data_IF_756877203961
#
_entry.id   IF_756877203961
#
_cell.length_a   1.000
_cell.length_b   1.000
_cell.length_c   1.000
_cell.angle_alpha   90.00
_cell.angle_beta   90.00
_cell.angle_gamma   90.00
#
_symmetry.space_group_name_H-M   'P 1'
#
loop_
_entity.id
_entity.type
_entity.pdbx_description
1 polymer ?
#
# COMPACT_ATOMS: atom_id res chain seq x y z
N UNK A 1 17.76 2.83 -18.97
CA UNK A 1 16.88 1.22 -18.53
C UNK A 1 15.52 1.84 -17.22
N UNK A 2 14.21 2.32 -16.99
CA UNK A 2 13.57 2.76 -16.24
C UNK A 2 13.12 1.99 -15.33
N UNK A 3 13.40 1.99 -14.28
CA UNK A 3 13.03 0.73 -12.94
C UNK A 3 11.58 0.51 -12.97
N UNK A 4 10.77 -0.08 -12.96
CA UNK A 4 9.22 -0.30 -12.36
C UNK A 4 9.70 -0.33 -10.97
N UNK A 5 9.18 0.75 -10.09
CA UNK A 5 9.29 -0.03 -8.82
C UNK A 5 8.14 0.00 -7.76
N UNK A 6 8.31 -0.93 -7.35
CA UNK A 6 6.56 -1.24 -6.74
C UNK A 6 7.17 -0.65 -4.97
N UNK A 7 6.01 0.13 -5.00
CA UNK A 7 5.49 0.94 -3.39
C UNK A 7 5.82 0.13 -3.04
N UNK A 8 7.01 -0.14 -1.53
CA UNK A 8 7.01 -0.52 -0.67
C UNK A 8 6.05 -0.80 0.84
N UNK A 9 4.92 -0.10 0.74
CA UNK A 9 4.01 0.15 1.82
C UNK A 9 2.63 -0.13 1.73
N UNK A 10 1.78 -0.90 2.14
CA UNK A 10 0.55 -0.71 1.92
C UNK A 10 -0.05 0.56 1.93
N UNK A 11 -1.42 0.58 0.86
CA UNK A 11 -2.13 2.02 0.61
C UNK A 11 -2.45 3.20 1.71
N UNK A 12 -3.00 2.05 2.80
CA UNK A 12 -3.10 3.03 4.24
C UNK A 12 -1.67 3.29 5.28
N UNK A 13 -0.79 2.96 4.81
CA UNK A 13 0.25 3.22 5.75
C UNK A 13 1.24 4.23 4.90
N UNK A 14 0.66 4.14 3.34
CA UNK A 14 1.34 5.36 2.27
C UNK A 14 0.52 6.75 2.80
N UNK A 15 -0.87 6.35 2.73
CA UNK A 15 -1.62 7.70 2.94
C UNK A 15 -1.65 8.05 4.51
N UNK A 16 -1.12 7.61 5.59
CA UNK A 16 -0.95 7.82 6.63
C UNK A 16 0.43 8.34 7.08
N UNK A 17 1.25 8.18 6.05
CA UNK A 17 2.67 8.44 5.86
C UNK A 17 3.06 7.62 7.11
N UNK A 18 2.72 6.51 7.70
CA UNK A 18 3.93 5.73 8.34
C UNK A 18 4.73 4.50 8.34
N UNK A 19 5.49 4.13 9.03
CA UNK A 19 6.33 3.05 8.80
C UNK A 19 5.49 1.46 8.03
N UNK A 20 5.46 1.01 7.25
CA UNK A 20 5.02 -0.54 6.90
C UNK A 20 5.89 -1.43 7.35
N UNK A 21 5.49 -2.15 7.87
CA UNK A 21 6.19 -3.41 8.31
C UNK A 21 6.13 -4.79 7.26
N UNK A 22 5.14 -4.32 6.12
CA UNK A 22 5.07 -5.60 5.01
C UNK A 22 4.68 -7.00 5.45
N UNK A 23 4.09 -7.07 6.68
CA UNK A 23 3.31 -8.26 6.87
C UNK A 23 2.00 -7.79 6.36
N UNK A 24 1.33 -9.19 6.62
CA UNK A 24 -0.27 -8.76 5.82
C UNK A 24 -1.30 -9.64 6.60
N UNK A 25 -1.97 -8.99 8.10
CA UNK A 25 -1.70 -7.24 8.17
C UNK A 25 -0.74 -6.79 8.19
N UNK A 26 -0.33 -5.45 8.31
CA UNK A 26 0.51 -5.17 8.60
C UNK A 26 0.18 -4.55 9.79
N UNK A 27 1.40 -4.50 11.09
CA UNK A 27 1.20 -4.20 12.93
C UNK A 27 0.05 -2.88 12.34
N UNK A 28 0.70 -1.86 11.96
CA UNK A 28 -0.10 -0.59 12.27
C UNK A 28 -1.15 -0.46 11.57
N UNK A 29 -2.02 -1.68 10.87
CA UNK A 29 -2.79 -1.51 10.64
C UNK A 29 -3.62 -2.43 11.74
N UNK A 30 -3.38 -3.22 12.08
CA UNK A 30 -3.72 -4.16 13.34
C UNK A 30 -3.84 -3.16 14.31
N UNK A 31 -2.86 -2.29 14.60
CA UNK A 31 -3.11 -1.17 15.90
C UNK A 31 -4.48 -0.22 15.47
N UNK A 32 -4.55 0.40 14.17
CA UNK A 32 -5.37 1.12 14.36
C UNK A 32 -6.31 0.73 13.74
N UNK A 33 -6.91 -0.51 13.71
CA UNK A 33 -8.17 -1.30 13.71
C UNK A 33 -8.24 -1.10 11.87
N UNK A 34 -7.44 -1.01 11.34
CA UNK A 34 -7.52 -0.72 9.94
C UNK A 34 -7.00 -1.80 8.75
N UNK A 35 -7.19 -3.18 10.00
CA UNK A 35 -6.56 -5.00 9.05
C UNK A 35 -7.29 -4.49 7.52
N UNK A 36 -8.53 -4.41 8.06
CA UNK A 36 -9.65 -5.22 6.50
C UNK A 36 -9.30 -4.08 5.41
N UNK A 37 -8.69 -2.60 5.63
CA UNK A 37 -8.34 -2.00 4.47
C UNK A 37 -6.64 -1.90 4.40
N UNK A 38 -5.49 -2.95 4.85
CA UNK A 38 -4.58 -3.29 4.27
C UNK A 38 -4.32 -3.44 3.03
N UNK A 39 -4.59 -3.03 2.11
CA UNK A 39 -4.47 -3.15 0.36
C UNK A 39 -3.20 -3.12 0.45
N UNK A 40 -2.66 -4.10 -0.49
CA UNK A 40 -1.22 -3.50 -0.86
C UNK A 40 -1.08 -3.31 -2.76
N UNK A 41 -1.34 -2.22 -3.05
CA UNK A 41 -0.89 -1.87 -4.44
C UNK A 41 0.10 -2.36 -5.46
N UNK A 42 -0.77 -3.62 -6.02
CA UNK A 42 -0.10 -4.69 -6.80
C UNK A 42 0.27 -3.68 -8.25
N UNK A 43 0.25 -2.21 -8.60
CA UNK A 43 0.66 -1.83 -9.55
C UNK A 43 0.91 -0.17 -9.69
N UNK A 44 2.08 0.65 -9.88
CA UNK A 44 1.99 2.20 -9.69
C UNK A 44 1.47 2.55 -11.18
N UNK A 45 1.20 2.00 -12.04
CA UNK A 45 0.70 2.27 -13.39
C UNK A 45 -0.79 1.78 -13.32
N UNK A 46 -1.22 1.15 -12.26
CA UNK A 46 -2.92 0.59 -12.84
C UNK A 46 -3.81 1.61 -12.58
N UNK A 47 -3.69 2.64 -11.19
CA UNK A 47 -4.10 3.85 -11.21
C UNK A 47 -4.71 4.81 -12.02
N UNK A 48 -3.97 4.40 -13.29
CA UNK A 48 -3.96 5.68 -14.49
C UNK A 48 -4.38 4.85 -15.87
N UNK A 49 -4.87 3.63 -15.34
CA UNK A 49 -5.73 2.80 -16.32
C UNK A 49 -6.93 2.54 -16.45
N UNK A 50 -7.45 2.30 -14.93
CA UNK A 50 -8.88 2.55 -14.68
C UNK A 50 -9.21 4.05 -14.27
N UNK A 51 -9.30 4.97 -14.79
CA UNK A 51 -10.23 6.12 -15.22
C UNK A 51 -10.60 6.26 -16.69
N UNK A 52 -11.58 6.02 -16.67
CA UNK A 52 -12.77 6.66 -18.00
C UNK A 52 -12.40 5.26 -19.39
#
# INVERSE_FOLDING_TARGET
KKRQRFPPACSVCRHKKIKCNKQQPCESCTENGTENLCHYDELPWVSSVIKE
#
